data_IF_175825044113
#
_entry.id   IF_175825044113
#
_cell.length_a   1.000
_cell.length_b   1.000
_cell.length_c   1.000
_cell.angle_alpha   90.00
_cell.angle_beta   90.00
_cell.angle_gamma   90.00
#
_symmetry.space_group_name_H-M   'P 1'
#
loop_
_entity.id
_entity.type
_entity.pdbx_description
1 polymer ?
#
# COMPACT_ATOMS: atom_id res chain seq x y z
N UNK A 1 -9.86 8.44 0.82
CA UNK A 1 -9.03 9.58 1.67
C UNK A 1 -8.16 9.81 0.61
N UNK A 2 -7.25 11.03 0.80
CA UNK A 2 -6.03 11.51 0.43
C UNK A 2 -4.56 10.18 0.28
N UNK A 3 -5.14 9.88 1.55
CA UNK A 3 -3.98 8.59 1.88
C UNK A 3 -4.09 7.85 0.99
N UNK A 4 -5.39 7.35 0.68
CA UNK A 4 -4.77 6.14 0.06
C UNK A 4 -4.86 6.19 -1.40
N UNK A 5 -4.98 7.54 -2.00
CA UNK A 5 -4.68 8.15 -3.22
C UNK A 5 -3.18 7.83 -3.57
N UNK A 6 -2.47 8.24 -2.46
CA UNK A 6 -0.90 8.19 -2.41
C UNK A 6 -0.86 7.62 -2.69
N UNK A 7 -0.63 5.99 -1.57
CA UNK A 7 -0.02 4.88 -1.74
C UNK A 7 -0.62 4.22 -3.11
N UNK A 8 -2.17 4.05 -3.74
CA UNK A 8 -2.30 3.74 -4.82
C UNK A 8 -1.41 4.77 -5.59
N UNK A 9 -0.56 5.93 -6.04
CA UNK A 9 -0.23 6.46 -6.44
C UNK A 9 0.83 5.90 -6.85
N UNK A 10 2.03 5.70 -6.07
CA UNK A 10 3.24 5.16 -5.39
C UNK A 10 3.43 4.22 -6.02
N UNK A 11 2.54 3.06 -5.87
CA UNK A 11 2.09 1.48 -6.03
C UNK A 11 2.23 1.35 -7.55
N UNK A 12 1.24 2.50 -8.55
CA UNK A 12 0.79 2.39 -9.70
C UNK A 12 2.69 2.86 -10.49
N UNK A 13 3.32 3.91 -10.06
CA UNK A 13 4.51 4.47 -10.67
C UNK A 13 5.56 3.20 -10.47
N UNK A 14 5.50 2.29 -9.23
CA UNK A 14 6.61 1.30 -9.22
C UNK A 14 6.21 0.23 -10.26
N UNK A 15 6.95 -0.05 -11.13
CA UNK A 15 7.07 -0.98 -12.24
C UNK A 15 6.93 -2.33 -11.65
N UNK A 16 6.56 -3.12 -11.82
CA UNK A 16 5.67 -4.46 -11.90
C UNK A 16 4.65 -4.64 -10.22
N UNK A 17 4.00 -3.07 -10.31
CA UNK A 17 2.47 -3.41 -9.19
C UNK A 17 1.53 -3.41 -9.82
N UNK A 18 0.67 -4.43 -10.27
CA UNK A 18 -0.30 -4.07 -11.14
C UNK A 18 -1.14 -3.12 -10.17
N UNK A 19 -1.30 -2.26 -10.50
CA UNK A 19 -1.65 -0.75 -9.40
C UNK A 19 -3.48 -0.98 -9.43
N UNK A 20 -3.42 -1.47 -10.08
CA UNK A 20 -5.63 -1.91 -10.54
C UNK A 20 -5.57 -2.94 -10.05
N UNK A 21 -5.03 -3.93 -9.36
CA UNK A 21 -5.35 -5.45 -8.44
C UNK A 21 -4.89 -4.72 -6.96
N UNK A 22 -4.19 -3.62 -6.80
CA UNK A 22 -3.80 -3.17 -5.24
C UNK A 22 -5.52 -2.48 -4.88
N UNK A 23 -6.20 -3.19 -3.45
CA UNK A 23 -6.91 -2.67 -3.10
C UNK A 23 -6.30 -2.11 -1.55
N UNK A 24 -6.20 -0.52 -1.59
CA UNK A 24 -5.66 0.00 -0.41
C UNK A 24 -6.75 0.67 0.45
N UNK A 25 -7.20 0.35 1.60
CA UNK A 25 -8.33 0.87 2.66
C UNK A 25 -7.39 1.31 3.85
N UNK A 26 -8.46 2.67 4.00
CA UNK A 26 -7.87 3.05 4.77
C UNK A 26 -9.01 3.75 6.36
N UNK A 27 -8.82 3.18 7.80
CA UNK A 27 -9.88 3.38 8.40
C UNK A 27 -9.35 3.51 9.65
N UNK A 28 -9.80 4.66 9.98
CA UNK A 28 -9.43 5.75 11.33
C UNK A 28 -8.13 5.75 11.51
N UNK A 29 -6.70 5.99 10.63
CA UNK A 29 -5.56 5.71 10.90
C UNK A 29 -5.01 4.50 10.63
N UNK A 30 -5.58 3.48 10.38
CA UNK A 30 -5.26 2.34 10.54
C UNK A 30 -5.38 2.02 8.54
N UNK A 31 -4.34 1.81 7.93
CA UNK A 31 -4.25 1.57 6.13
C UNK A 31 -3.71 0.36 6.23
N UNK A 32 -4.76 -0.71 5.64
CA UNK A 32 -4.72 -1.91 5.25
C UNK A 32 -4.63 -1.83 3.85
N UNK A 33 -3.13 -2.37 2.99
CA UNK A 33 -3.02 -2.82 1.72
C UNK A 33 -3.00 -4.36 1.24
N UNK A 34 -3.48 -4.04 0.46
CA UNK A 34 -4.02 -5.83 -0.40
C UNK A 34 -3.93 -6.09 -1.70
N UNK A 35 -3.25 -6.94 -2.34
CA UNK A 35 -2.84 -7.23 -3.65
C UNK A 35 -3.76 -8.03 -3.91
N UNK A 36 -4.61 -8.26 -5.07
CA UNK A 36 -4.79 -9.60 -6.14
C UNK A 36 -3.88 -10.43 -6.79
N UNK A 37 -2.93 -9.50 -6.85
CA UNK A 37 -1.54 -10.23 -7.92
C UNK A 37 -0.28 -10.46 -7.03
N UNK A 38 0.98 -10.84 -7.56
CA UNK A 38 2.25 -10.96 -6.98
C UNK A 38 2.56 -9.77 -6.30
N UNK A 39 3.62 -9.48 -5.54
CA UNK A 39 4.48 -7.94 -5.30
C UNK A 39 5.21 -8.76 -4.74
N UNK A 40 6.50 -8.19 -4.84
CA UNK A 40 7.79 -8.68 -3.70
C UNK A 40 7.99 -7.67 -2.65
N UNK A 41 8.88 -8.34 -1.64
CA UNK A 41 9.14 -7.95 -0.54
C UNK A 41 9.68 -6.39 0.06
N UNK A 42 10.00 -5.91 -0.88
CA UNK A 42 10.56 -4.43 -1.41
C UNK A 42 9.73 -3.81 -1.35
N UNK A 43 8.82 -4.10 -2.45
CA UNK A 43 7.40 -3.18 -2.82
C UNK A 43 7.05 -2.96 -1.36
N UNK A 44 6.23 -4.01 -0.62
CA UNK A 44 5.96 -4.41 0.49
C UNK A 44 6.33 -3.48 1.63
N UNK A 45 7.59 -3.22 1.73
CA UNK A 45 8.46 -2.47 2.35
C UNK A 45 8.17 -1.02 1.86
N UNK A 46 8.24 -0.83 0.74
CA UNK A 46 8.36 1.06 0.06
C UNK A 46 6.88 1.55 0.67
N UNK A 47 5.78 0.78 0.15
CA UNK A 47 4.38 0.67 0.80
C UNK A 47 4.36 1.35 1.60
N UNK A 48 5.10 0.46 3.08
CA UNK A 48 4.47 0.64 4.51
C UNK A 48 5.29 1.65 4.69
N UNK A 49 6.45 2.41 3.78
CA UNK A 49 6.89 2.89 4.36
C UNK A 49 6.87 4.75 4.26
N UNK A 50 6.05 4.81 3.01
CA UNK A 50 5.58 6.06 1.73
C UNK A 50 4.02 5.89 3.41
N UNK A 51 3.23 4.86 3.37
CA UNK A 51 2.06 4.56 4.11
C UNK A 51 2.48 5.31 5.64
N UNK A 52 3.53 5.06 5.99
CA UNK A 52 3.80 5.34 7.74
C UNK A 52 4.19 6.84 7.83
N UNK A 53 4.97 7.40 6.72
CA UNK A 53 5.54 8.99 6.33
C UNK A 53 4.10 9.98 6.12
N UNK A 54 2.84 9.16 5.77
CA UNK A 54 1.60 10.31 5.68
C UNK A 54 1.71 10.58 7.40
N UNK A 55 0.68 11.43 7.48
CA UNK A 55 0.57 12.29 8.74
C UNK A 55 -0.84 12.03 8.78
N UNK A 56 -1.02 11.43 9.83
CA UNK A 56 -2.35 10.72 10.11
C UNK A 56 -2.39 9.01 10.24
N UNK A 57 -1.58 8.71 9.60
CA UNK A 57 -1.41 7.07 9.81
C UNK A 57 -0.81 6.95 11.08
N UNK A 58 -1.95 5.85 11.57
CA UNK A 58 -1.30 5.23 12.87
C UNK A 58 -0.82 3.83 12.94
N UNK A 59 -1.10 3.16 11.85
CA UNK A 59 -1.01 1.67 11.20
C UNK A 59 -0.96 1.48 10.26
N UNK A 60 -0.01 0.42 9.83
CA UNK A 60 0.32 -0.11 8.13
C UNK A 60 -0.06 -1.36 8.36
N UNK A 61 -0.83 -2.18 8.03
CA UNK A 61 -1.28 -3.80 7.76
C UNK A 61 -0.93 -3.88 5.70
N UNK A 62 0.19 -4.14 5.94
CA UNK A 62 0.75 -5.20 4.77
C UNK A 62 0.46 -7.01 4.16
N UNK A 63 -0.68 -7.26 5.61
CA UNK A 63 -0.82 -8.42 5.33
C UNK A 63 -1.27 -9.17 3.90
N UNK A 64 -2.30 -8.21 3.42
CA UNK A 64 -3.06 -8.92 2.40
C UNK A 64 -1.67 -8.63 1.17
N UNK A 65 -0.63 -8.11 1.03
CA UNK A 65 -0.04 -8.12 -0.35
C UNK A 65 1.21 -9.52 -0.08
N UNK A 66 0.80 -9.83 -1.24
CA UNK A 66 1.09 -11.48 -1.70
C UNK A 66 2.73 -11.13 -2.18
N UNK A 67 3.46 -11.36 -1.01
CA UNK A 67 5.13 -11.06 -1.29
C UNK A 67 5.08 -12.39 -1.84
N UNK A 68 5.89 -12.36 -2.92
CA UNK A 68 6.42 -14.14 -3.73
C UNK A 68 7.86 -13.78 -3.40
#
# INVERSE_FOLDING_TARGET
>A
TWITTKVKADLVTEKGIPGTDIKVETNKGVVSLSSTAPVTEAQKTTAVNITKKIKGVKAVSADGLKAE
#
